data_IF_354995384579
#
_entry.id   IF_354995384579
#
_cell.length_a   1.000
_cell.length_b   1.000
_cell.length_c   1.000
_cell.angle_alpha   90.00
_cell.angle_beta   90.00
_cell.angle_gamma   90.00
#
_symmetry.space_group_name_H-M   'P 1'
#
loop_
_entity.id
_entity.type
_entity.pdbx_description
1 polymer ?
#
# COMPACT_ATOMS: atom_id res chain seq x y z
N UNK A 1 14.04 4.12 -19.43
CA UNK A 1 14.79 5.59 -19.11
C UNK A 1 14.82 5.65 -17.38
N UNK A 2 15.84 6.42 -17.25
CA UNK A 2 16.60 6.90 -15.64
C UNK A 2 16.19 8.01 -15.66
N UNK A 3 15.70 8.80 -16.20
CA UNK A 3 15.51 10.11 -15.81
C UNK A 3 13.42 10.40 -14.80
N UNK A 4 13.95 11.07 -13.74
CA UNK A 4 13.02 11.40 -12.95
C UNK A 4 11.78 11.40 -13.43
N UNK A 5 11.25 12.53 -13.83
CA UNK A 5 10.09 12.50 -14.55
C UNK A 5 9.52 11.29 -15.33
N UNK A 6 10.35 10.81 -16.08
CA UNK A 6 9.85 9.61 -16.87
C UNK A 6 9.54 8.52 -15.98
N UNK A 7 10.36 8.34 -14.86
CA UNK A 7 9.95 7.21 -13.82
C UNK A 7 7.99 7.51 -13.30
N UNK A 8 8.59 8.92 -13.19
CA UNK A 8 6.92 9.36 -12.43
C UNK A 8 5.85 8.98 -13.05
N UNK A 9 6.07 9.36 -14.24
CA UNK A 9 4.77 9.26 -15.41
C UNK A 9 4.36 7.69 -15.55
N UNK A 10 5.79 6.53 -15.80
CA UNK A 10 5.60 5.73 -15.89
C UNK A 10 4.96 4.82 -14.13
N UNK A 11 5.31 5.15 -13.38
CA UNK A 11 4.66 4.81 -12.16
C UNK A 11 2.93 4.75 -12.02
N UNK A 12 2.93 6.15 -12.25
CA UNK A 12 1.58 6.62 -12.18
C UNK A 12 0.66 6.75 -13.15
N UNK A 13 1.31 5.82 -14.09
CA UNK A 13 0.43 5.92 -15.46
C UNK A 13 -0.59 3.79 -15.46
N UNK A 14 0.01 3.65 -13.95
CA UNK A 14 -1.27 2.62 -13.95
C UNK A 14 0.58 1.00 -13.75
N UNK A 15 1.43 1.28 -13.76
CA UNK A 15 2.08 0.34 -13.61
C UNK A 15 2.37 -0.45 -12.27
N UNK A 16 2.06 -1.78 -12.34
CA UNK A 16 1.63 -2.44 -11.37
C UNK A 16 2.88 -3.46 -11.06
N UNK A 17 2.63 -4.11 -9.50
CA UNK A 17 3.86 -4.56 -9.18
C UNK A 17 3.71 -5.44 -7.88
N UNK A 18 4.11 -6.69 -8.41
CA UNK A 18 3.90 -7.97 -7.13
C UNK A 18 4.90 -7.47 -6.08
N UNK A 19 3.73 -7.08 -4.97
CA UNK A 19 4.57 -6.45 -3.81
C UNK A 19 4.56 -7.63 -2.54
N UNK A 20 4.61 -8.54 -3.22
CA UNK A 20 3.99 -9.83 -1.79
C UNK A 20 3.23 -9.10 -0.74
N UNK A 21 2.21 -8.74 -1.52
CA UNK A 21 1.09 -8.38 -0.57
C UNK A 21 -0.49 -9.31 -1.14
N UNK A 22 -0.27 -10.50 -1.96
CA UNK A 22 -1.36 -10.90 -2.53
C UNK A 22 -2.20 -10.46 -3.45
N UNK A 23 -2.21 -9.30 -3.78
CA UNK A 23 -2.37 -8.42 -4.72
C UNK A 23 -1.57 -7.57 -5.64
N UNK A 24 -1.48 -6.83 -6.82
CA UNK A 24 0.01 -6.34 -7.43
C UNK A 24 -1.09 -4.78 -6.60
N UNK A 25 0.48 -3.90 -6.21
CA UNK A 25 -0.27 -2.32 -5.62
C UNK A 25 0.26 -1.69 -7.11
N UNK A 26 -0.09 -0.29 -7.07
CA UNK A 26 0.25 0.74 -8.04
C UNK A 26 0.34 1.80 -7.20
N UNK A 27 0.70 3.02 -8.00
CA UNK A 27 0.97 4.26 -7.36
C UNK A 27 -0.05 5.40 -7.97
N UNK A 28 -0.86 5.88 -6.67
CA UNK A 28 -1.67 7.35 -7.42
C UNK A 28 -1.27 8.55 -7.95
N UNK A 29 -1.71 8.90 -8.95
CA UNK A 29 -1.35 10.07 -9.51
C UNK A 29 -1.56 11.26 -8.78
N UNK A 30 -1.92 11.50 -8.39
CA UNK A 30 -2.34 12.74 -7.57
C UNK A 30 -1.94 13.15 -6.51
N UNK A 31 -1.03 11.99 -5.42
CA UNK A 31 -0.48 12.40 -4.45
C UNK A 31 0.92 11.40 -4.36
N UNK A 32 1.33 10.21 -5.43
CA UNK A 32 2.46 9.41 -5.25
C UNK A 32 2.26 8.49 -4.80
N UNK A 33 1.12 8.65 -3.78
CA UNK A 33 0.61 7.41 -2.64
C UNK A 33 0.54 5.97 -3.65
N UNK A 34 1.50 4.84 -2.80
CA UNK A 34 1.00 3.58 -3.38
C UNK A 34 0.14 2.44 -2.48
N UNK A 35 -1.14 2.56 -3.51
CA UNK A 35 -1.94 1.62 -3.09
C UNK A 35 -1.51 0.52 -3.11
N UNK A 36 -1.99 -0.34 -1.64
CA UNK A 36 -1.50 -1.68 -1.61
C UNK A 36 -2.60 -2.35 -0.55
N UNK A 37 -2.38 -3.81 -0.24
CA UNK A 37 -3.13 -4.42 1.01
C UNK A 37 -2.43 -4.16 2.31
N UNK A 38 -3.04 -3.99 2.89
CA UNK A 38 -2.68 -3.56 4.78
C UNK A 38 -2.89 -5.05 5.27
N UNK A 39 -2.45 -5.35 6.70
CA UNK A 39 -2.75 -6.06 7.43
C UNK A 39 -3.39 -5.85 8.69
N UNK A 40 -4.39 -5.79 9.37
CA UNK A 40 -4.64 -5.94 10.63
C UNK A 40 -3.95 -7.34 11.71
N UNK A 41 -3.06 -6.47 11.98
CA UNK A 41 -2.34 -7.41 13.36
C UNK A 41 -2.29 -7.65 14.44
N UNK A 42 -2.51 -8.39 15.18
CA UNK A 42 -2.78 -8.88 17.07
C UNK A 42 -0.98 -9.54 17.56
N UNK A 43 -0.60 -8.77 18.28
CA UNK A 43 0.54 -9.25 19.31
C UNK A 43 0.35 -10.82 19.79
N UNK A 44 0.82 -11.52 19.45
CA UNK A 44 1.16 -12.72 19.72
C UNK A 44 1.37 -12.62 21.59
N UNK A 45 0.68 -13.97 21.90
CA UNK A 45 1.23 -14.27 23.05
C UNK A 45 2.51 -15.02 23.37
N UNK A 46 3.90 -14.49 24.47
CA UNK A 46 4.67 -14.95 23.91
C UNK A 46 5.17 -16.24 23.87
N UNK A 47 3.83 -17.34 24.82
CA UNK A 47 4.25 -18.74 25.04
C UNK A 47 3.53 -19.38 23.43
N UNK A 48 3.14 -18.09 22.40
CA UNK A 48 2.70 -18.93 21.36
C UNK A 48 4.14 -18.49 20.24
N UNK A 49 4.57 -17.88 20.43
CA UNK A 49 6.09 -17.26 19.36
C UNK A 49 6.28 -18.32 19.48
N UNK A 50 7.13 -19.16 17.88
CA UNK A 50 7.69 -19.77 17.90
C UNK A 50 9.24 -19.66 18.30
N UNK A 51 9.69 -18.45 17.54
CA UNK A 51 10.98 -17.41 17.75
C UNK A 51 10.64 -16.18 18.23
N UNK A 52 11.62 -15.81 17.99
CA UNK A 52 11.99 -14.16 18.54
C UNK A 52 11.15 -13.08 17.14
N UNK A 53 11.30 -13.45 15.74
CA UNK A 53 10.30 -12.80 14.77
C UNK A 53 8.87 -12.95 14.83
N UNK A 54 8.56 -14.36 14.91
CA UNK A 54 6.80 -14.61 15.17
C UNK A 54 5.91 -14.10 16.36
N UNK A 55 6.42 -12.41 16.21
CA UNK A 55 5.50 -11.74 17.16
C UNK A 55 4.04 -11.11 16.83
N UNK A 56 3.62 -11.44 15.23
CA UNK A 56 2.52 -10.96 14.83
C UNK A 56 1.57 -12.07 14.17
N UNK A 57 0.15 -12.08 14.63
CA UNK A 57 -0.47 -12.99 13.87
C UNK A 57 -1.47 -11.96 12.94
N UNK A 58 -1.46 -12.47 11.48
CA UNK A 58 -2.44 -11.18 11.20
C UNK A 58 -4.03 -11.87 10.95
N UNK A 59 -4.61 -10.84 11.41
CA UNK A 59 -6.21 -10.71 11.82
C UNK A 59 -7.04 -11.03 10.39
N UNK A 60 -7.14 -9.95 9.73
CA UNK A 60 -6.78 -9.54 8.22
C UNK A 60 -6.65 -8.47 7.42
N UNK A 61 -6.52 -8.94 6.53
CA UNK A 61 -6.18 -8.33 4.85
C UNK A 61 -6.91 -6.49 4.49
N UNK A 62 -6.88 -5.50 5.12
CA UNK A 62 -7.50 -4.64 5.09
C UNK A 62 -6.64 -3.77 3.36
N UNK A 63 -7.62 -3.43 2.38
CA UNK A 63 -9.09 -3.61 2.19
C UNK A 63 -8.70 -5.25 1.53
N UNK A 64 -10.05 -5.51 1.72
CA UNK A 64 -10.56 -6.96 1.45
C UNK A 64 -10.11 -7.20 0.15
N UNK A 65 -10.27 -7.97 -0.47
CA UNK A 65 -10.01 -8.95 -1.64
C UNK A 65 -10.59 -7.95 -2.77
N UNK A 66 -11.52 -7.99 -2.44
CA UNK A 66 -12.93 -7.39 -3.08
C UNK A 66 -13.20 -6.13 -3.10
N UNK A 67 -12.47 -5.11 -2.09
CA UNK A 67 -12.73 -3.69 -1.34
C UNK A 67 -11.49 -3.18 -2.18
N UNK A 68 -11.77 -1.32 -2.82
CA UNK A 68 -10.83 -0.95 -3.35
C UNK A 68 -9.91 -0.46 -2.53
N UNK A 69 -8.35 -0.34 -3.44
CA UNK A 69 -7.15 -0.21 -2.45
C UNK A 69 -7.50 1.31 -1.82
N UNK A 70 -8.42 2.08 -2.26
CA UNK A 70 -8.15 3.27 -2.02
C UNK A 70 -9.14 3.76 -0.77
N UNK A 71 -9.74 2.17 -0.51
CA UNK A 71 -10.93 2.80 1.59
C UNK A 71 -10.48 2.93 2.37
N UNK A 72 -9.13 2.94 2.53
CA UNK A 72 -8.51 3.18 3.93
C UNK A 72 -7.17 4.29 3.58
N UNK A 73 -7.42 4.66 2.17
CA UNK A 73 -6.20 5.67 2.11
C UNK A 73 -7.16 7.43 2.22
N UNK A 74 -6.68 8.20 2.37
CA UNK A 74 -7.11 9.41 2.36
C UNK A 74 -7.78 9.85 1.09
N UNK A 75 -8.85 10.32 1.08
CA UNK A 75 -9.58 11.30 -0.46
C UNK A 75 -8.99 12.23 -0.21
N UNK A 76 -9.10 13.18 -1.53
CA UNK A 76 -9.01 14.17 -2.11
C UNK A 76 -9.03 15.47 -1.76
N UNK A 77 -10.31 15.43 -0.86
CA UNK A 77 -10.49 16.51 -0.12
C UNK A 77 -9.53 16.48 1.82
N UNK A 78 -9.39 15.22 2.20
CA UNK A 78 -9.04 15.04 3.21
C UNK A 78 -6.94 15.24 2.97
N UNK A 79 -6.33 15.15 1.97
CA UNK A 79 -5.12 15.08 1.98
C UNK A 79 -4.75 16.54 1.96
N UNK A 80 -3.50 17.10 2.22
CA UNK A 80 -3.51 18.12 2.77
C UNK A 80 -2.04 18.17 1.07
N UNK A 81 -1.80 17.04 1.01
CA UNK A 81 -0.22 17.34 -0.46
C UNK A 81 -1.27 17.72 -1.47
N UNK A 82 -1.08 19.22 -1.78
CA UNK A 82 -1.17 19.75 -3.14
C UNK A 82 -0.16 19.39 -4.34
N UNK A 83 0.01 18.74 -5.19
CA UNK A 83 1.07 18.20 -6.00
C UNK A 83 0.85 18.85 -7.72
N UNK A 84 1.55 19.64 -8.03
CA UNK A 84 1.82 20.22 -9.43
C UNK A 84 1.27 19.26 -10.11
N UNK A 85 0.74 19.45 -11.65
CA UNK A 85 0.64 18.18 -12.53
C UNK A 85 2.19 18.25 -13.10
N UNK A 86 2.60 17.43 -13.73
CA UNK A 86 3.75 17.09 -14.06
C UNK A 86 3.90 16.42 -15.25
#
# INVERSE_FOLDING_TARGET
>A
STKSADLVRYLEGGASFDILKGRPGTFRAWDHQLLQTMYEVKVKDKAKMKDQWDIFEIVEAVPKKDESLELIQPTKEENPCKMPAI
#
